data_IF_097959688331
#
_entry.id   IF_097959688331
#
_cell.length_a   1.000
_cell.length_b   1.000
_cell.length_c   1.000
_cell.angle_alpha   90.00
_cell.angle_beta   90.00
_cell.angle_gamma   90.00
#
_symmetry.space_group_name_H-M   'P 1'
#
loop_
_entity.id
_entity.type
_entity.pdbx_description
1 polymer ?
#
# COMPACT_ATOMS: atom_id res chain seq x y z
N UNK A 1 -24.75 -4.78 -5.54
CA UNK A 1 -23.98 -4.46 -6.60
C UNK A 1 -22.59 -5.12 -6.19
N UNK A 2 -21.90 -6.46 -7.54
CA UNK A 2 -21.01 -7.15 -7.68
C UNK A 2 -19.76 -6.32 -7.32
N UNK A 3 -18.53 -6.46 -5.77
CA UNK A 3 -17.50 -6.27 -5.86
C UNK A 3 -16.91 -6.88 -6.42
N UNK A 4 -15.45 -6.12 -7.35
CA UNK A 4 -14.52 -6.85 -8.21
C UNK A 4 -13.08 -5.68 -8.35
N UNK A 5 -12.15 -7.45 -7.74
CA UNK A 5 -10.76 -6.41 -8.40
C UNK A 5 -10.56 -6.23 -9.44
N UNK A 6 -9.91 -5.57 -10.34
CA UNK A 6 -9.58 -5.61 -11.74
C UNK A 6 -8.23 -4.71 -11.79
N UNK A 7 -7.71 -5.60 -12.49
CA UNK A 7 -5.86 -4.63 -12.97
C UNK A 7 -6.02 -3.32 -13.64
N UNK A 8 -5.53 -3.01 -12.99
CA UNK A 8 -5.11 -1.23 -13.51
C UNK A 8 -3.78 -0.75 -14.26
N UNK A 9 -4.03 -0.52 -15.44
CA UNK A 9 -3.32 0.75 -16.09
C UNK A 9 -3.22 1.86 -15.51
N UNK A 10 -1.73 1.71 -15.38
CA UNK A 10 -1.51 3.01 -13.90
C UNK A 10 -1.83 4.72 -14.43
N UNK A 11 -2.37 4.85 -15.49
CA UNK A 11 -2.74 6.01 -15.98
C UNK A 11 -3.57 7.09 -15.41
N UNK A 12 -4.51 6.13 -14.65
CA UNK A 12 -5.64 7.40 -14.66
C UNK A 12 -6.20 7.30 -13.01
N UNK A 13 -6.19 6.47 -12.41
CA UNK A 13 -6.62 6.21 -11.09
C UNK A 13 -5.93 6.33 -9.77
N UNK A 14 -4.37 6.63 -10.14
CA UNK A 14 -3.62 6.65 -8.69
C UNK A 14 -3.54 7.74 -8.20
N UNK A 15 -4.77 8.58 -7.65
CA UNK A 15 -4.76 9.96 -7.24
C UNK A 15 -5.10 9.35 -6.09
N UNK A 16 -4.03 10.49 -5.09
CA UNK A 16 -4.46 10.50 -3.67
C UNK A 16 -5.23 10.87 -2.61
N UNK A 17 -5.92 11.87 -3.65
CA UNK A 17 -6.85 13.14 -2.77
C UNK A 17 -8.74 12.43 -3.10
N UNK A 18 -9.02 11.30 -3.67
CA UNK A 18 -10.09 11.24 -3.57
C UNK A 18 -10.80 9.96 -2.81
N UNK A 19 -9.86 9.24 -1.53
CA UNK A 19 -10.62 8.47 -1.15
C UNK A 19 -10.33 8.88 0.60
N UNK A 20 -10.01 10.32 0.90
CA UNK A 20 -9.71 10.39 2.32
C UNK A 20 -10.11 12.26 1.72
N UNK A 21 -10.83 12.40 2.94
CA UNK A 21 -11.70 13.95 3.08
C UNK A 21 -10.97 14.67 3.95
N UNK A 22 -9.72 14.05 4.61
CA UNK A 22 -8.90 14.84 5.55
C UNK A 22 -7.78 14.82 4.60
N UNK A 23 -7.32 14.41 3.64
CA UNK A 23 -5.71 14.72 3.28
C UNK A 23 -5.53 16.18 2.93
N UNK A 24 -4.72 16.92 4.13
CA UNK A 24 -3.71 17.94 4.00
C UNK A 24 -3.34 17.97 2.20
N UNK A 25 -3.51 19.20 1.56
CA UNK A 25 -3.15 19.49 -0.08
C UNK A 25 -1.59 18.90 -0.12
N UNK A 26 -2.00 17.20 -0.62
CA UNK A 26 -0.95 16.88 -0.62
C UNK A 26 -0.44 16.42 -2.59
N UNK A 27 -0.55 17.83 -2.95
CA UNK A 27 -0.07 17.93 -4.39
C UNK A 27 0.95 17.60 -4.93
N UNK A 28 2.20 18.03 -3.77
CA UNK A 28 3.52 17.22 -3.81
C UNK A 28 3.68 16.01 -3.86
N UNK A 29 2.67 15.49 -2.88
CA UNK A 29 3.04 13.75 -3.10
C UNK A 29 2.73 13.41 -4.45
N UNK A 30 1.85 13.38 -4.84
CA UNK A 30 1.34 13.17 -6.12
C UNK A 30 2.32 12.91 -7.39
N UNK A 31 3.29 13.67 -7.34
CA UNK A 31 4.44 13.98 -8.18
C UNK A 31 5.24 12.60 -7.63
N UNK A 32 5.93 12.85 -6.30
CA UNK A 32 6.81 11.73 -6.10
C UNK A 32 5.98 10.41 -6.20
N UNK A 33 4.67 10.07 -5.53
CA UNK A 33 4.10 8.06 -5.83
C UNK A 33 4.46 8.23 -7.24
N UNK A 34 3.77 9.17 -8.44
CA UNK A 34 4.33 8.74 -9.90
C UNK A 34 5.50 8.53 -10.42
N UNK A 35 7.21 8.79 -9.68
CA UNK A 35 8.05 8.52 -9.92
C UNK A 35 7.87 7.09 -8.94
N UNK A 36 7.55 6.92 -8.01
CA UNK A 36 7.74 5.50 -7.48
C UNK A 36 6.94 4.44 -8.01
N UNK A 37 5.89 4.34 -8.77
CA UNK A 37 5.01 3.65 -9.80
C UNK A 37 5.70 3.50 -11.35
N UNK A 38 6.64 4.75 -11.64
CA UNK A 38 7.23 4.40 -12.91
C UNK A 38 8.03 3.59 -13.20
N UNK A 39 7.56 2.21 -13.51
CA UNK A 39 8.64 1.21 -13.98
C UNK A 39 9.68 1.45 -15.33
N UNK A 40 9.67 2.20 -15.78
CA UNK A 40 10.80 2.97 -16.41
C UNK A 40 11.62 3.71 -16.46
N UNK A 41 11.86 4.18 -15.54
CA UNK A 41 12.73 5.32 -14.82
C UNK A 41 13.09 4.87 -13.30
N UNK A 42 12.34 4.21 -12.24
CA UNK A 42 12.32 3.95 -11.31
C UNK A 42 13.74 2.93 -10.95
N UNK A 43 14.61 3.02 -10.31
CA UNK A 43 15.45 2.02 -10.37
C UNK A 43 15.23 0.79 -9.80
N UNK A 44 14.01 0.89 -8.57
CA UNK A 44 13.98 -0.27 -7.96
C UNK A 44 12.76 -1.62 -9.07
N UNK A 45 12.19 -1.09 -9.68
CA UNK A 45 11.41 -1.96 -10.70
C UNK A 45 12.35 -2.69 -11.17
N UNK A 46 13.74 -2.24 -11.41
CA UNK A 46 15.01 -3.72 -12.14
C UNK A 46 15.05 -4.89 -11.75
N UNK A 47 14.87 -4.54 -10.31
CA UNK A 47 14.83 -6.19 -9.30
C UNK A 47 13.77 -6.55 -8.76
N UNK A 48 12.80 -5.77 -9.20
CA UNK A 48 11.17 -6.20 -8.20
C UNK A 48 10.15 -6.32 -9.62
N UNK A 49 9.26 -7.04 -9.10
CA UNK A 49 7.80 -6.91 -10.12
C UNK A 49 6.63 -6.14 -8.87
N UNK A 50 5.82 -6.01 -9.70
CA UNK A 50 4.72 -5.43 -9.23
C UNK A 50 3.12 -5.77 -10.41
N UNK A 51 1.69 -5.51 -9.77
CA UNK A 51 0.71 -4.97 -10.38
C UNK A 51 0.22 -4.55 -9.00
N UNK A 52 -1.07 -3.74 -9.67
CA UNK A 52 -1.85 -2.87 -9.48
C UNK A 52 -3.02 -3.39 -9.71
N UNK A 53 -3.82 -3.44 -8.26
CA UNK A 53 -6.03 -3.44 -8.58
C UNK A 53 -6.68 -2.12 -7.94
N UNK A 54 -7.62 -2.27 -8.42
CA UNK A 54 -8.58 -1.52 -8.02
C UNK A 54 -10.10 -2.46 -7.89
N UNK A 55 -10.51 -1.95 -6.73
CA UNK A 55 -11.56 -2.51 -6.23
C UNK A 55 -12.98 -0.87 -6.74
N UNK A 56 -13.96 -1.83 -7.24
CA UNK A 56 -14.79 -1.10 -7.73
C UNK A 56 -16.30 -1.16 -7.69
N UNK A 57 -17.34 -0.64 -7.13
CA UNK A 57 -18.32 -1.10 -6.71
C UNK A 57 -18.91 -0.33 -7.94
N UNK A 58 -19.57 -0.77 -9.02
CA UNK A 58 -20.18 -0.16 -10.06
C UNK A 58 -18.58 0.71 -10.80
N UNK A 59 -19.26 1.99 -11.38
CA UNK A 59 -18.49 2.66 -11.99
C UNK A 59 -17.71 3.32 -10.83
N UNK A 60 -17.82 2.90 -9.39
CA UNK A 60 -17.00 4.14 -8.64
C UNK A 60 -15.57 2.79 -8.04
N UNK A 61 -14.33 3.31 -8.00
CA UNK A 61 -13.49 3.52 -7.36
C UNK A 61 -13.97 2.98 -5.97
N UNK A 62 -13.44 2.45 -5.05
CA UNK A 62 -14.17 2.27 -3.46
C UNK A 62 -12.58 1.86 -2.60
N UNK A 63 -11.83 1.18 -3.34
CA UNK A 63 -10.07 1.37 -3.08
C UNK A 63 -8.93 0.42 -4.21
N UNK A 64 -7.75 0.47 -3.65
CA UNK A 64 -6.79 0.61 -4.59
C UNK A 64 -5.99 -0.30 -3.54
N UNK A 65 -4.59 -1.32 -4.20
CA UNK A 65 -3.65 -1.75 -3.89
C UNK A 65 -2.66 -2.01 -4.74
N UNK A 66 -1.21 -2.64 -4.03
CA UNK A 66 -0.28 -2.77 -4.84
C UNK A 66 0.38 -4.29 -4.66
N UNK A 67 0.54 -5.35 -5.54
CA UNK A 67 1.09 -6.17 -4.61
C UNK A 67 2.89 -6.60 -5.70
N UNK A 68 3.82 -6.83 -5.08
CA UNK A 68 4.95 -5.68 -5.25
C UNK A 68 5.90 -7.35 -4.53
N UNK A 69 6.69 -7.82 -5.25
CA UNK A 69 8.09 -8.70 -5.30
C UNK A 69 9.15 -8.04 -5.55
N UNK A 70 9.38 -7.76 -4.17
CA UNK A 70 11.38 -7.12 -4.34
C UNK A 70 11.98 -7.87 -4.40
N UNK A 71 12.67 -8.80 -5.18
CA UNK A 71 13.96 -9.31 -5.81
C UNK A 71 15.02 -9.60 -4.58
N UNK A 72 15.36 -8.17 -4.78
CA UNK A 72 16.71 -7.69 -4.38
C UNK A 72 16.61 -8.08 -2.33
N UNK A 73 15.41 -7.78 -2.08
CA UNK A 73 14.95 -7.92 -0.56
C UNK A 73 14.99 -9.84 -0.52
N UNK A 74 14.34 -10.29 -0.78
CA UNK A 74 14.35 -11.77 -1.28
C UNK A 74 15.69 -12.71 -1.11
N UNK A 75 16.52 -12.27 -2.10
CA UNK A 75 17.73 -12.48 -2.41
C UNK A 75 19.07 -12.20 -0.90
N UNK A 76 18.68 -10.91 -0.22
CA UNK A 76 19.66 -10.37 0.67
C UNK A 76 19.14 -11.15 2.31
N UNK A 77 17.72 -11.20 2.37
CA UNK A 77 17.45 -12.17 3.83
C UNK A 77 17.03 -13.36 3.75
N UNK A 78 17.46 -14.24 2.24
CA UNK A 78 16.69 -15.38 1.86
C UNK A 78 15.51 -15.65 2.42
N UNK A 79 14.24 -15.11 1.97
CA UNK A 79 13.09 -15.06 1.94
C UNK A 79 11.99 -15.22 0.72
N UNK A 80 10.73 -15.57 1.04
CA UNK A 80 10.32 -15.96 0.22
C UNK A 80 9.07 -14.52 0.10
N UNK A 81 9.32 -13.83 0.41
CA UNK A 81 8.72 -12.58 0.58
C UNK A 81 7.77 -11.42 0.08
N UNK A 82 6.33 -11.53 -0.44
CA UNK A 82 5.56 -10.49 -1.07
C UNK A 82 4.95 -9.19 -0.57
N UNK A 83 5.18 -8.23 -0.93
CA UNK A 83 4.56 -6.74 -0.24
C UNK A 83 3.49 -6.12 -0.40
N UNK A 84 2.72 -6.04 0.32
CA UNK A 84 1.42 -4.80 -0.58
C UNK A 84 1.98 -3.45 -0.45
N UNK A 85 1.59 -2.73 -1.20
CA UNK A 85 1.62 -1.27 -0.73
C UNK A 85 0.60 -0.43 -1.55
N UNK A 86 0.71 0.87 -1.22
CA UNK A 86 -0.17 2.17 -1.93
C UNK A 86 -1.95 1.56 -1.44
N UNK A 87 -1.96 1.10 -0.45
CA UNK A 87 -3.31 0.91 0.02
C UNK A 87 -4.11 1.69 0.52
N UNK A 88 -5.03 1.55 -0.14
CA UNK A 88 -6.39 2.67 -0.03
C UNK A 88 -7.98 1.80 0.14
N UNK A 89 -8.70 2.19 0.93
CA UNK A 89 -9.71 1.53 1.09
C UNK A 89 -11.07 2.51 1.46
N UNK A 90 -12.52 2.19 1.27
CA UNK A 90 -13.41 2.61 1.88
C UNK A 90 -13.47 2.34 3.31
N UNK A 91 -14.24 2.59 4.39
CA UNK A 91 -14.20 1.57 6.03
C UNK A 91 -15.53 0.85 5.42
N UNK A 92 -15.19 -0.66 4.75
CA UNK A 92 -15.81 -1.27 4.35
C UNK A 92 -15.02 -2.50 4.13
N UNK A 93 -15.17 -3.65 5.50
CA UNK A 93 -14.24 -4.46 5.46
C UNK A 93 -14.28 -5.96 4.15
N UNK A 94 -15.55 -5.94 3.40
CA UNK A 94 -15.61 -6.72 2.56
C UNK A 94 -14.45 -6.20 1.09
N UNK A 95 -14.33 -4.84 1.36
CA UNK A 95 -13.71 -3.96 0.18
C UNK A 95 -12.20 -4.57 0.64
N UNK A 96 -12.08 -4.33 1.53
CA UNK A 96 -10.63 -4.46 1.99
C UNK A 96 -10.08 -6.72 1.72
N UNK A 97 -10.78 -6.97 2.54
CA UNK A 97 -10.81 -8.00 1.83
C UNK A 97 -10.47 -8.52 0.35
N UNK A 98 -11.37 -7.77 -0.40
CA UNK A 98 -10.90 -8.36 -1.48
C UNK A 98 -9.79 -7.75 -2.19
N UNK A 99 -9.23 -6.94 -1.57
CA UNK A 99 -8.48 -6.21 -2.40
C UNK A 99 -6.53 -6.47 -1.87
N UNK A 100 -6.77 -7.38 -0.49
CA UNK A 100 -6.11 -8.07 0.48
C UNK A 100 -5.52 -9.26 -0.34
N UNK A 101 -7.00 -10.04 -0.60
CA UNK A 101 -7.11 -11.46 -0.84
C UNK A 101 -6.74 -11.49 -2.58
N UNK A 102 -7.01 -10.51 -3.30
CA UNK A 102 -6.33 -10.62 -4.54
C UNK A 102 -4.58 -10.00 -4.85
N UNK A 103 -4.19 -9.54 -3.66
CA UNK A 103 -2.91 -9.26 -3.75
C UNK A 103 -1.98 -10.57 -3.29
N UNK A 104 -2.14 -11.23 -2.63
CA UNK A 104 -2.18 -12.30 -1.55
C UNK A 104 -1.74 -13.89 -3.25
N UNK A 105 -3.03 -13.50 -3.51
CA UNK A 105 -3.06 -14.63 -4.92
C UNK A 105 -2.11 -13.99 -5.91
N UNK A 106 -1.97 -13.00 -5.88
CA UNK A 106 -0.64 -12.65 -7.09
C UNK A 106 0.62 -12.73 -6.74
N UNK A 107 1.21 -12.31 -5.41
CA UNK A 107 2.42 -12.67 -4.47
C UNK A 107 2.52 -13.90 -4.69
N UNK A 108 1.60 -15.10 -4.41
CA UNK A 108 1.34 -16.16 -3.74
C UNK A 108 1.47 -17.08 -5.21
N UNK A 109 1.15 -16.39 -6.59
CA UNK A 109 1.26 -16.60 -7.87
C UNK A 109 2.67 -16.84 -8.24
N UNK A 110 3.71 -15.80 -7.77
CA UNK A 110 5.13 -15.87 -7.92
C UNK A 110 6.27 -16.61 -6.87
N UNK A 111 5.40 -17.63 -6.15
CA UNK A 111 5.98 -18.21 -5.36
C UNK A 111 6.61 -18.11 -3.91
N UNK A 112 5.83 -16.74 -3.40
CA UNK A 112 5.92 -16.02 -1.92
C UNK A 112 5.22 -16.94 -1.35
N UNK A 113 5.39 -16.93 0.12
CA UNK A 113 4.74 -18.01 1.00
C UNK A 113 4.41 -16.54 2.28
N UNK A 114 5.11 -16.00 2.15
CA UNK A 114 4.63 -14.62 2.99
C UNK A 114 4.11 -13.27 2.01
N UNK A 115 2.99 -12.55 2.96
CA UNK A 115 3.21 -10.93 2.67
C UNK A 115 3.23 -10.26 3.52
N UNK A 116 3.98 -8.86 3.32
CA UNK A 116 4.13 -8.02 4.63
C UNK A 116 3.70 -6.26 4.01
N UNK A 117 3.41 -5.83 4.74
CA UNK A 117 3.09 -4.28 4.31
C UNK A 117 2.70 -2.95 5.23
N UNK A 118 2.18 -2.14 5.00
CA UNK A 118 2.32 -1.87 3.75
C UNK A 118 3.79 -1.28 3.43
N UNK A 119 4.13 -1.29 2.27
CA UNK A 119 5.87 -0.99 1.79
C UNK A 119 5.11 -0.24 0.19
N UNK A 120 5.76 1.22 0.37
CA UNK A 120 5.27 1.89 -0.95
C UNK A 120 6.52 2.63 -1.61
N UNK A 121 7.43 1.82 -2.87
CA UNK A 121 7.06 0.45 -2.77
C UNK A 121 8.05 -0.57 -2.08
N UNK A 122 9.07 0.61 -1.49
CA UNK A 122 10.08 -0.89 -0.73
C UNK A 122 10.03 -0.11 1.01
N UNK A 123 10.85 -0.98 1.23
CA UNK A 123 10.70 -0.37 3.31
C UNK A 123 11.80 0.96 3.16
N UNK A 124 12.61 1.78 2.20
CA UNK A 124 13.14 2.32 2.16
C UNK A 124 12.69 3.59 1.67
N UNK A 125 11.07 3.25 1.08
CA UNK A 125 10.24 4.71 1.23
C UNK A 125 9.22 4.54 2.06
N UNK A 126 8.08 5.21 1.96
CA UNK A 126 6.86 5.26 3.12
C UNK A 126 6.62 3.97 3.28
N UNK A 127 6.94 3.91 4.39
CA UNK A 127 6.43 1.79 4.88
C UNK A 127 5.40 2.29 6.22
N UNK A 128 4.68 0.71 6.31
CA UNK A 128 3.88 0.82 8.10
C UNK A 128 2.86 1.92 7.84
N UNK A 129 1.75 1.56 8.76
CA UNK A 129 0.82 1.99 8.68
C UNK A 129 0.57 3.12 10.38
N UNK A 130 0.16 4.27 10.53
CA UNK A 130 -0.43 5.10 11.53
C UNK A 130 -0.89 4.21 12.33
N UNK A 131 -0.32 3.90 13.64
CA UNK A 131 -1.57 2.98 14.74
C UNK A 131 -1.49 3.97 15.99
N UNK A 132 -0.50 4.90 15.79
CA UNK A 132 -1.04 5.96 17.42
C UNK A 132 -0.49 7.54 16.59
N UNK A 133 -0.80 8.41 17.43
CA UNK A 133 -0.59 9.55 16.72
C UNK A 133 -0.80 10.65 16.18
N UNK A 134 -2.11 10.27 15.49
CA UNK A 134 -3.06 10.78 14.55
C UNK A 134 -3.84 11.96 14.79
N UNK A 135 -3.04 12.70 16.10
CA UNK A 135 -3.16 14.36 16.29
C UNK A 135 -2.21 15.38 16.04
N UNK A 136 -1.00 14.68 15.28
CA UNK A 136 -0.56 15.22 14.53
C UNK A 136 -0.18 14.97 13.37
N UNK A 137 0.33 15.99 12.54
CA UNK A 137 0.31 16.27 10.81
C UNK A 137 1.56 14.98 10.42
N UNK A 138 1.52 14.12 9.30
CA UNK A 138 2.36 13.62 8.82
C UNK A 138 3.62 14.60 8.56
N UNK A 139 4.68 14.04 8.90
CA UNK A 139 6.23 14.58 8.38
C UNK A 139 6.60 13.73 7.09
N UNK A 140 7.62 14.25 6.41
CA UNK A 140 7.73 14.09 5.40
C UNK A 140 8.61 12.62 5.25
N UNK A 141 8.10 11.53 4.71
CA UNK A 141 8.36 10.04 4.91
C UNK A 141 7.50 9.20 5.59
N UNK A 142 6.75 10.16 6.05
CA UNK A 142 5.78 9.33 7.07
C UNK A 142 4.66 8.81 6.62
N UNK A 143 3.58 7.72 7.30
CA UNK A 143 2.53 7.18 6.89
C UNK A 143 1.78 8.22 7.72
N UNK A 144 0.35 8.45 6.89
CA UNK A 144 -0.53 8.72 7.07
C UNK A 144 -1.98 7.83 6.55
N UNK A 145 -3.01 7.64 7.33
CA UNK A 145 -4.46 6.36 7.46
C UNK A 145 -5.19 6.93 8.12
N UNK A 146 -6.38 6.24 7.34
CA UNK A 146 -7.36 6.94 8.58
C UNK A 146 -7.52 5.63 9.97
N UNK A 147 -8.12 5.66 10.99
CA UNK A 147 -7.92 5.05 11.72
C UNK A 147 -8.53 3.58 11.92
N UNK A 148 -9.34 3.54 10.78
CA UNK A 148 -9.79 2.16 11.13
C UNK A 148 -9.01 0.99 9.90
N UNK A 149 -8.28 1.67 9.24
CA UNK A 149 -7.05 0.79 8.44
C UNK A 149 -6.61 -0.68 9.14
N UNK A 150 -6.09 -0.50 10.23
CA UNK A 150 -5.71 -1.59 11.53
C UNK A 150 -6.44 -2.28 11.79
N UNK A 151 -7.56 -2.67 11.67
CA UNK A 151 -8.96 -3.22 12.07
C UNK A 151 -9.21 -3.47 10.82
N UNK A 152 -8.90 -2.89 9.72
CA UNK A 152 -9.51 -4.14 8.17
C UNK A 152 -8.26 -4.95 7.72
N UNK A 153 -6.81 -4.62 8.32
CA UNK A 153 -6.22 -5.57 8.46
C UNK A 153 -5.91 -6.94 9.21
N UNK A 154 -6.63 -6.89 10.33
CA UNK A 154 -6.63 -7.56 11.39
C UNK A 154 -8.00 -8.29 10.96
N UNK A 155 -8.68 -7.67 10.77
CA UNK A 155 -9.96 -8.36 9.95
C UNK A 155 -9.66 -9.76 9.00
N UNK A 156 -8.62 -9.11 8.18
CA UNK A 156 -8.59 -10.31 6.92
C UNK A 156 -7.31 -11.10 7.11
N UNK A 157 -6.89 -11.28 8.65
CA UNK A 157 -6.43 -12.11 8.77
C UNK A 157 -4.90 -11.77 9.30
N UNK A 158 -4.34 -10.41 9.27
CA UNK A 158 -3.05 -9.84 9.48
C UNK A 158 -2.79 -9.78 10.55
N UNK A 159 -1.49 -10.10 11.01
CA UNK A 159 -0.99 -9.72 12.49
C UNK A 159 0.30 -8.64 12.40
N UNK A 160 0.66 -7.70 13.75
CA UNK A 160 1.77 -6.93 13.88
C UNK A 160 2.72 -7.49 13.35
N UNK A 161 3.53 -7.19 12.23
CA UNK A 161 5.24 -7.95 12.40
C UNK A 161 5.78 -7.24 13.46
N UNK A 162 6.37 -5.42 13.27
CA UNK A 162 6.68 -5.03 14.39
C UNK A 162 6.44 -3.22 14.43
N UNK A 163 6.89 -2.55 15.19
CA UNK A 163 6.56 -1.45 15.39
C UNK A 163 7.71 -0.36 14.96
N UNK A 164 7.52 0.58 14.30
CA UNK A 164 8.07 1.57 13.74
C UNK A 164 8.14 2.93 14.62
N UNK A 165 8.95 3.24 15.36
CA UNK A 165 8.76 4.53 16.23
C UNK A 165 9.07 5.99 15.68
N UNK A 166 8.77 6.52 15.80
CA UNK A 166 9.17 7.97 15.50
C UNK A 166 9.58 9.01 16.55
N UNK A 167 10.09 9.41 16.80
CA UNK A 167 10.77 10.26 18.33
C UNK A 167 10.91 12.03 17.58
N UNK A 168 10.37 12.69 18.07
CA UNK A 168 10.33 14.03 17.95
C UNK A 168 11.45 14.98 19.12
N UNK A 169 12.17 14.94 18.42
CA UNK A 169 13.37 16.62 18.79
C UNK A 169 12.95 17.65 19.04
N UNK A 170 12.54 17.58 20.82
CA UNK A 170 12.44 19.17 20.56
C UNK A 170 13.52 20.36 21.23
N UNK A 171 14.12 21.57 20.85
CA UNK A 171 14.77 22.19 21.50
C UNK A 171 14.25 23.14 22.15
#
# INVERSE_FOLDING_TARGET
AQKKAVRCALKKYFHPSRLCERCFDLTHLYSSEKKLLDRKNNPFWIHSEGEYFLARRGEKVVGRIAAIVNGMHNQIHEEKTGFFGFYECESDPDTAHLLLSTAEEWVRSRGMTTMRGPANPSMNDTAGMLVDGFKWPPFVMMTYNPRYYPGQLESAGYTKAMDLLAYLLLQ
#
